data_IF_774281932967
#
_entry.id   IF_774281932967
#
_cell.length_a   1.000
_cell.length_b   1.000
_cell.length_c   1.000
_cell.angle_alpha   90.00
_cell.angle_beta   90.00
_cell.angle_gamma   90.00
#
_symmetry.space_group_name_H-M   'P 1'
#
loop_
_entity.id
_entity.type
_entity.pdbx_description
1 polymer ?
#
# COMPACT_ATOMS: atom_id res chain seq x y z
N UNK A 1 -2.66 21.03 11.59
CA UNK A 1 -4.10 19.88 10.35
C UNK A 1 -3.24 19.30 9.61
N UNK A 2 -2.45 19.75 8.64
CA UNK A 2 -2.19 19.34 7.29
C UNK A 2 -0.96 17.96 7.69
N UNK A 3 -0.06 18.64 9.35
CA UNK A 3 0.78 17.49 9.69
C UNK A 3 0.40 16.26 10.21
N UNK A 4 -0.68 16.18 10.37
CA UNK A 4 -1.65 14.82 11.35
C UNK A 4 -1.97 14.05 10.19
N UNK A 5 -2.71 14.63 8.96
CA UNK A 5 -3.41 13.97 7.85
C UNK A 5 -1.79 13.48 7.54
N UNK A 6 -0.84 13.98 6.98
CA UNK A 6 0.54 13.30 6.44
C UNK A 6 1.02 12.27 7.46
N UNK A 7 0.85 12.45 8.85
CA UNK A 7 1.29 11.39 9.66
C UNK A 7 0.17 10.05 10.00
N UNK A 8 -0.92 10.32 9.93
CA UNK A 8 -1.82 9.10 9.17
C UNK A 8 -1.78 8.37 8.31
N UNK A 9 -1.87 9.00 7.34
CA UNK A 9 -1.17 8.42 5.93
C UNK A 9 -0.48 7.47 5.88
N UNK A 10 0.96 8.30 6.20
CA UNK A 10 2.40 7.42 6.33
C UNK A 10 2.31 6.12 7.51
N UNK A 11 1.32 6.26 8.42
CA UNK A 11 0.88 5.01 9.65
C UNK A 11 0.26 3.86 8.12
N UNK A 12 -0.52 4.55 7.69
CA UNK A 12 -1.82 4.05 6.87
C UNK A 12 -0.85 2.94 5.92
N UNK A 13 -0.04 3.62 5.34
CA UNK A 13 0.89 3.09 4.19
C UNK A 13 1.62 1.82 4.91
N UNK A 14 2.49 2.46 6.16
CA UNK A 14 3.41 1.53 6.61
C UNK A 14 2.93 0.76 7.60
N UNK A 15 1.36 0.46 7.70
CA UNK A 15 0.62 -0.67 8.22
C UNK A 15 -0.23 -1.85 7.33
N UNK A 16 -0.43 -1.42 5.97
CA UNK A 16 -0.58 -1.96 5.16
C UNK A 16 0.67 -2.90 4.43
N UNK A 17 1.38 -1.94 4.43
CA UNK A 17 3.06 -2.60 3.98
C UNK A 17 3.42 -3.59 4.75
N UNK A 18 3.68 -3.24 5.55
CA UNK A 18 4.09 -4.87 6.85
C UNK A 18 3.23 -5.80 6.71
N UNK A 19 1.56 -6.13 6.61
CA UNK A 19 0.82 -6.52 6.18
C UNK A 19 1.37 -7.49 4.82
N UNK A 20 1.31 -6.76 3.75
CA UNK A 20 1.58 -7.37 2.88
C UNK A 20 3.30 -8.27 2.66
N UNK A 21 4.03 -7.81 3.18
CA UNK A 21 5.46 -8.06 4.03
C UNK A 21 5.62 -9.35 4.27
N UNK A 22 4.73 -9.46 5.70
CA UNK A 22 4.02 -10.82 6.32
C UNK A 22 3.59 -11.84 4.99
N UNK A 23 2.73 -11.31 4.32
CA UNK A 23 2.21 -12.14 3.28
C UNK A 23 3.25 -12.42 2.46
N UNK A 24 3.96 -11.57 2.01
CA UNK A 24 5.01 -12.27 0.88
C UNK A 24 6.12 -13.14 1.31
N UNK A 25 6.86 -12.96 3.29
CA UNK A 25 7.62 -14.09 3.81
C UNK A 25 6.35 -15.01 4.26
N UNK A 26 5.68 -15.18 4.17
CA UNK A 26 4.45 -16.31 4.58
C UNK A 26 4.83 -17.64 2.91
N UNK A 27 5.21 -16.48 2.04
CA UNK A 27 4.41 -17.46 0.41
C UNK A 27 5.97 -18.11 -0.63
N UNK A 28 6.92 -16.64 -0.17
CA UNK A 28 8.63 -17.19 -0.60
C UNK A 28 9.57 -17.12 0.28
N UNK A 29 9.49 -16.99 1.70
CA UNK A 29 10.06 -16.83 3.06
C UNK A 29 10.45 -15.64 2.94
N UNK A 30 11.77 -15.48 4.44
CA UNK A 30 12.33 -14.27 4.62
C UNK A 30 13.16 -13.41 3.53
N UNK A 31 13.97 -14.38 2.92
CA UNK A 31 14.97 -14.15 1.99
C UNK A 31 14.14 -12.54 1.35
N UNK A 32 13.20 -13.47 0.45
CA UNK A 32 12.65 -12.51 -0.58
C UNK A 32 12.17 -11.55 0.17
N UNK A 33 11.17 -11.58 1.22
CA UNK A 33 10.78 -10.35 1.78
C UNK A 33 11.90 -9.17 2.11
N UNK A 34 12.88 -10.10 3.18
CA UNK A 34 13.92 -9.00 2.80
C UNK A 34 14.42 -8.08 1.89
N UNK A 35 15.00 -8.44 0.52
CA UNK A 35 15.23 -8.32 -0.45
C UNK A 35 14.21 -7.09 -0.91
N UNK A 36 13.24 -7.59 -0.93
CA UNK A 36 12.11 -6.65 -1.55
C UNK A 36 11.70 -5.95 -0.65
N UNK A 37 11.91 -5.43 0.85
CA UNK A 37 11.55 -4.37 1.68
C UNK A 37 13.29 -3.51 1.38
N UNK A 38 14.26 -3.95 1.11
CA UNK A 38 15.72 -3.29 0.89
C UNK A 38 15.34 -2.50 -0.56
N UNK A 39 14.47 -3.33 -1.65
CA UNK A 39 14.57 -2.46 -2.50
C UNK A 39 13.43 -1.38 -2.60
N UNK A 40 12.27 -1.50 -1.78
CA UNK A 40 11.77 -0.47 -1.58
C UNK A 40 11.58 0.20 -0.93
N UNK A 41 12.33 0.02 0.46
CA UNK A 41 12.40 1.63 1.07
C UNK A 41 13.87 2.22 0.44
N UNK A 42 14.98 1.86 -0.34
CA UNK A 42 15.61 2.58 -1.38
C UNK A 42 15.12 3.20 -2.33
N UNK A 43 13.80 2.70 -3.06
CA UNK A 43 12.93 3.84 -3.57
C UNK A 43 13.00 5.24 -3.31
N UNK A 44 13.37 6.32 -4.00
CA UNK A 44 13.48 7.41 -3.20
C UNK A 44 11.64 7.64 -3.77
N UNK A 45 11.48 7.25 -4.78
CA UNK A 45 9.38 7.74 -5.24
C UNK A 45 8.41 7.04 -4.13
N UNK A 46 8.66 5.93 -3.48
CA UNK A 46 7.64 5.70 -2.07
C UNK A 46 8.51 6.21 -1.49
N UNK A 47 9.12 6.33 -0.68
CA UNK A 47 9.64 7.09 0.88
C UNK A 47 9.55 8.62 0.74
N UNK A 48 9.41 9.35 -0.53
CA UNK A 48 9.15 10.49 -1.07
C UNK A 48 7.85 11.15 -0.72
N UNK A 49 6.90 9.80 -1.51
CA UNK A 49 5.42 10.90 -1.60
C UNK A 49 4.81 9.63 -0.78
N UNK A 50 5.21 8.55 0.15
CA UNK A 50 4.15 8.26 1.13
C UNK A 50 3.62 8.83 2.31
N UNK A 51 3.88 10.27 2.00
CA UNK A 51 3.67 11.19 3.54
C UNK A 51 2.94 11.96 3.06
N UNK A 52 2.39 12.30 1.35
CA UNK A 52 2.14 13.40 0.85
C UNK A 52 0.82 13.03 0.30
N UNK A 53 -0.65 13.95 1.01
CA UNK A 53 -1.58 13.82 0.57
C UNK A 53 -2.00 14.04 -1.21
N UNK A 54 -1.48 12.79 -1.88
CA UNK A 54 -1.96 13.11 -3.07
C UNK A 54 -2.88 11.94 -3.38
N UNK A 55 -3.78 11.74 -3.89
CA UNK A 55 -4.67 11.01 -4.01
C UNK A 55 -4.40 9.52 -4.47
N UNK A 56 -3.30 9.16 -5.08
CA UNK A 56 -2.46 8.05 -5.66
C UNK A 56 -2.08 7.29 -4.13
N UNK A 57 -1.53 8.20 -3.43
CA UNK A 57 -0.88 7.75 -2.06
C UNK A 57 -2.14 7.63 -0.85
N UNK A 58 -3.36 8.19 -1.20
CA UNK A 58 -4.14 7.69 -0.38
C UNK A 58 -4.55 6.62 -1.05
N UNK A 59 -5.10 6.06 -2.37
CA UNK A 59 -5.15 4.60 -2.90
C UNK A 59 -4.00 3.97 -1.98
N UNK A 60 -3.01 4.38 -1.54
CA UNK A 60 -2.26 3.60 -2.12
C UNK A 60 -1.95 2.21 -0.75
N UNK A 61 -2.60 2.71 0.58
CA UNK A 61 -2.71 1.19 1.40
C UNK A 61 -4.19 0.51 1.19
N UNK A 62 -4.95 0.89 0.12
CA UNK A 62 -5.74 -0.50 -0.40
C UNK A 62 -5.20 -0.88 -1.50
N UNK A 63 -4.52 -0.60 -1.89
CA UNK A 63 -3.74 -1.21 -3.08
C UNK A 63 -2.79 -2.43 -2.28
N UNK A 64 -1.78 -1.96 -1.64
CA UNK A 64 -1.04 -2.79 -0.56
C UNK A 64 -2.00 -4.01 0.20
N UNK A 65 -2.88 -3.91 0.53
CA UNK A 65 -3.94 -4.87 1.08
C UNK A 65 -5.07 -5.44 0.24
N UNK A 66 -5.02 -4.70 -1.36
CA UNK A 66 -5.79 -6.09 -2.35
C UNK A 66 -4.58 -6.65 -2.71
N UNK A 67 -3.25 -6.61 -2.88
CA UNK A 67 -1.80 -7.30 -3.22
C UNK A 67 -1.69 -8.57 -2.19
N UNK A 68 -1.69 -7.81 -0.43
CA UNK A 68 -1.98 -9.52 0.28
C UNK A 68 -3.26 -10.11 -0.15
N UNK A 69 -4.37 -9.72 0.00
CA UNK A 69 -5.74 -10.31 -0.79
C UNK A 69 -5.13 -11.08 -1.51
N UNK A 70 -5.14 -11.13 -2.67
CA UNK A 70 -4.43 -11.43 -3.69
C UNK A 70 -3.73 -13.06 -3.52
N UNK A 71 -2.31 -12.03 -3.27
CA UNK A 71 -1.30 -13.01 -2.40
C UNK A 71 -1.88 -14.33 -1.63
N UNK A 72 -2.95 -14.14 -0.75
CA UNK A 72 -2.75 -15.38 0.48
C UNK A 72 -4.51 -15.66 0.05
N UNK A 73 -4.83 -15.62 -1.57
CA UNK A 73 -5.92 -16.79 -2.01
C UNK A 73 -7.26 -15.79 -1.25
N UNK A 74 -7.63 -15.05 -0.50
CA UNK A 74 -8.52 -13.84 -0.52
C UNK A 74 -9.26 -13.17 -1.50
N UNK A 75 -9.87 -13.93 -2.43
CA UNK A 75 -10.16 -13.05 -3.64
C UNK A 75 -11.35 -12.08 -2.80
N UNK A 76 -12.35 -12.29 -2.09
CA UNK A 76 -12.89 -10.88 -1.66
C UNK A 76 -12.53 -9.74 -1.16
N UNK A 77 -11.31 -9.40 -0.34
CA UNK A 77 -10.33 -8.59 0.39
C UNK A 77 -10.36 -7.99 -1.33
N UNK A 78 -9.24 -8.25 -2.48
CA UNK A 78 -8.71 -8.37 -3.43
C UNK A 78 -9.76 -7.28 -3.91
N UNK A 79 -11.12 -8.12 -4.27
CA UNK A 79 -12.46 -7.32 -5.14
C UNK A 79 -12.46 -6.06 -4.67
N UNK A 80 -12.84 -6.11 -3.30
CA UNK A 80 -13.25 -4.94 -2.13
C UNK A 80 -11.88 -3.90 -2.15
N UNK A 81 -11.00 -4.41 -2.20
CA UNK A 81 -9.85 -3.32 -1.98
C UNK A 81 -9.72 -2.52 -3.38
N UNK A 82 -9.43 -3.42 -4.41
CA UNK A 82 -9.16 -2.94 -5.75
C UNK A 82 -10.65 -2.23 -6.08
N UNK A 83 -11.43 -2.11 -5.97
CA UNK A 83 -12.97 -1.54 -6.17
C UNK A 83 -12.59 0.03 -5.55
N UNK A 84 -12.51 -0.15 -4.13
CA UNK A 84 -12.07 1.02 -3.57
C UNK A 84 -11.35 1.99 -3.82
N UNK A 85 -9.70 1.71 -3.99
CA UNK A 85 -9.10 2.18 -4.70
C UNK A 85 -8.73 2.63 -6.43
N UNK A 86 -9.71 2.35 -7.08
CA UNK A 86 -10.02 2.83 -8.32
C UNK A 86 -11.08 3.87 -8.65
N UNK A 87 -11.93 4.06 -7.31
CA UNK A 87 -13.00 4.77 -7.12
C UNK A 87 -12.08 6.34 -7.09
N UNK A 88 -11.15 6.04 -5.84
CA UNK A 88 -10.04 7.01 -5.45
C UNK A 88 -9.31 7.66 -6.60
N UNK A 89 -9.10 7.06 -7.49
CA UNK A 89 -8.08 7.41 -8.86
C UNK A 89 -9.00 8.03 -8.90
N UNK A 90 -9.97 7.04 -9.64
CA UNK A 90 -11.20 8.05 -10.55
C UNK A 90 -11.98 9.36 -9.95
N UNK A 91 -11.79 9.47 -9.25
CA UNK A 91 -12.48 10.59 -8.26
C UNK A 91 -11.29 11.94 -8.43
N UNK A 92 -9.69 11.63 -8.58
CA UNK A 92 -8.82 12.42 -8.59
C UNK A 92 -8.81 13.08 -10.46
N UNK A 93 -9.18 12.15 -11.36
CA UNK A 93 -9.24 12.44 -12.72
C UNK A 93 -10.44 13.32 -12.92
N UNK A 94 -11.28 12.79 -12.39
CA UNK A 94 -12.52 14.11 -12.83
C UNK A 94 -12.78 14.95 -11.71
N UNK A 95 -11.33 15.47 -11.43
CA UNK A 95 -11.75 16.91 -10.58
C UNK A 95 -10.52 17.64 -11.23
#
# INVERSE_FOLDING_TARGET
MQYVVRLTLALSVIASWNRLRNALQKQFGSTFSWWFSVITVTQYHFMFYMSRPLPNIIALPLVLLAMEGWLLGRHKQFIVMSGASIIIFRSELAM
#
